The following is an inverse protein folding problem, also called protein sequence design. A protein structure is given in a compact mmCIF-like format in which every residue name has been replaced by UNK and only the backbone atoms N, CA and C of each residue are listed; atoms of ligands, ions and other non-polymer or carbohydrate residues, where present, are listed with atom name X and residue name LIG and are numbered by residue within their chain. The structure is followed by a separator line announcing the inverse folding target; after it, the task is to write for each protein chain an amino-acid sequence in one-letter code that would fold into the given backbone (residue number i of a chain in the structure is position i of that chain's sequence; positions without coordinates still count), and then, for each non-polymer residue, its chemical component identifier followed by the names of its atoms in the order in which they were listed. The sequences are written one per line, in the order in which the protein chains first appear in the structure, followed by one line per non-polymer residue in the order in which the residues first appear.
data_IF_103839003885
#
_entry.id   IF_103839003885
#
_cell.length_a   1.000
_cell.length_b   1.000
_cell.length_c   1.000
_cell.angle_alpha   90.00
_cell.angle_beta   90.00
_cell.angle_gamma   90.00
#
_symmetry.space_group_name_H-M   'P 1'
#
loop_
_entity.id
_entity.type
_entity.pdbx_description
1 polymer ?
#
# COMPACT_ATOMS: atom_id res chain seq x y z
N UNK A 1 -3.69 -18.67 23.71
CA UNK A 1 -5.16 -17.72 22.98
C UNK A 1 -5.17 -15.98 23.41
N UNK A 2 -5.19 -15.18 22.29
CA UNK A 2 -5.14 -13.66 22.45
C UNK A 2 -6.63 -13.72 23.60
N UNK A 3 -6.49 -12.55 24.24
CA UNK A 3 -8.37 -12.49 24.74
C UNK A 3 -9.30 -11.79 23.97
N UNK A 4 -10.32 -12.68 23.76
CA UNK A 4 -11.32 -11.70 22.89
C UNK A 4 -11.91 -10.26 23.63
N UNK A 5 -12.32 -9.19 22.98
CA UNK A 5 -13.09 -8.60 23.19
C UNK A 5 -14.34 -8.49 22.73
N UNK A 6 -15.49 -8.44 23.60
CA UNK A 6 -17.25 -8.21 23.00
C UNK A 6 -17.46 -7.06 21.85
N UNK A 7 -17.70 -6.91 20.65
CA UNK A 7 -18.28 -5.87 20.27
C UNK A 7 -19.03 -6.29 19.36
N UNK A 8 -20.45 -4.89 19.42
CA UNK A 8 -21.59 -5.41 18.43
C UNK A 8 -21.22 -4.35 17.12
N UNK A 9 -21.45 -5.28 16.16
CA UNK A 9 -21.21 -4.28 14.78
C UNK A 9 -22.53 -4.83 14.00
N UNK A 10 -23.51 -3.63 13.40
CA UNK A 10 -24.41 -3.96 12.21
C UNK A 10 -23.82 -3.97 10.64
N UNK A 11 -24.03 -4.82 10.44
CA UNK A 11 -23.47 -5.43 8.97
C UNK A 11 -24.95 -5.22 7.99
N UNK A 12 -24.99 -4.74 6.80
CA UNK A 12 -26.01 -4.60 5.81
C UNK A 12 -26.21 -6.24 5.50
N UNK A 13 -27.85 -6.59 5.46
CA UNK A 13 -28.18 -8.03 5.21
C UNK A 13 -27.60 -8.84 4.25
N UNK A 14 -27.34 -8.42 2.98
CA UNK A 14 -26.87 -9.32 2.04
C UNK A 14 -25.29 -9.61 2.55
N UNK A 15 -24.66 -8.30 3.26
CA UNK A 15 -23.22 -9.10 3.62
C UNK A 15 -23.47 -9.91 4.32
N UNK A 16 -24.50 -9.84 5.69
CA UNK A 16 -24.04 -11.14 6.54
C UNK A 16 -24.50 -12.25 5.34
N UNK A 17 -25.80 -12.07 4.83
CA UNK A 17 -25.94 -13.58 4.18
C UNK A 17 -24.62 -14.31 3.20
N UNK A 18 -23.62 -13.41 2.58
CA UNK A 18 -22.53 -13.59 2.35
C UNK A 18 -21.57 -14.17 3.29
N UNK A 19 -21.42 -13.75 4.16
CA UNK A 19 -20.57 -14.44 5.66
C UNK A 19 -20.81 -15.47 6.56
N UNK A 20 -22.85 -15.87 6.41
CA UNK A 20 -22.81 -16.89 6.68
C UNK A 20 -22.81 -18.10 5.54
N UNK A 21 -22.98 -17.84 4.38
CA UNK A 21 -22.62 -19.20 3.13
C UNK A 21 -21.48 -19.36 3.63
N UNK A 22 -20.41 -18.59 3.42
CA UNK A 22 -18.95 -18.30 3.86
C UNK A 22 -18.78 -19.52 4.79
N UNK A 23 -18.85 -18.84 6.09
CA UNK A 23 -19.35 -19.95 7.49
C UNK A 23 -19.60 -21.01 7.30
N UNK A 24 -19.83 -21.41 6.57
CA UNK A 24 -20.88 -22.99 6.41
C UNK A 24 -20.17 -23.76 5.45
N UNK A 25 -19.39 -22.84 4.50
CA UNK A 25 -18.53 -23.80 3.75
C UNK A 25 -17.56 -24.11 4.34
N UNK A 26 -16.73 -22.84 5.25
CA UNK A 26 -15.74 -23.55 5.59
C UNK A 26 -16.03 -24.28 7.17
N UNK A 27 -17.13 -24.80 7.79
CA UNK A 27 -17.25 -25.71 8.95
C UNK A 27 -16.81 -24.36 10.34
N UNK A 28 -17.04 -23.37 9.81
CA UNK A 28 -16.55 -22.45 10.70
C UNK A 28 -17.62 -21.42 11.53
N UNK A 29 -17.59 -20.11 12.32
CA UNK A 29 -18.47 -19.19 13.03
C UNK A 29 -18.15 -18.26 11.73
N UNK A 30 -19.94 -17.54 11.68
CA UNK A 30 -19.77 -15.98 10.87
C UNK A 30 -18.50 -15.19 11.69
N UNK A 31 -18.16 -14.90 13.02
CA UNK A 31 -17.82 -14.70 13.84
C UNK A 31 -16.13 -14.45 13.59
N UNK A 32 -15.62 -16.06 13.33
CA UNK A 32 -14.55 -16.33 12.60
C UNK A 32 -14.06 -15.58 11.50
N UNK A 33 -15.05 -15.75 10.49
CA UNK A 33 -14.77 -15.29 9.45
C UNK A 33 -14.74 -13.62 9.18
N UNK A 34 -15.09 -12.79 10.11
CA UNK A 34 -15.54 -11.58 10.35
C UNK A 34 -13.92 -11.46 11.16
N UNK A 35 -13.87 -12.20 11.91
CA UNK A 35 -12.33 -11.96 12.76
C UNK A 35 -11.02 -11.57 11.61
N UNK A 36 -10.79 -13.12 10.78
CA UNK A 36 -9.79 -13.66 9.80
C UNK A 36 -9.66 -12.67 8.77
N UNK A 37 -10.96 -11.71 8.01
CA UNK A 37 -11.06 -10.90 7.27
C UNK A 37 -10.61 -9.51 7.46
N UNK A 38 -11.09 -8.92 8.86
CA UNK A 38 -10.05 -7.72 9.57
C UNK A 38 -8.88 -8.22 9.46
N UNK A 39 -8.34 -9.34 9.99
CA UNK A 39 -7.05 -9.71 10.19
C UNK A 39 -5.98 -9.52 8.83
N UNK A 40 -6.34 -10.20 7.92
CA UNK A 40 -6.16 -10.28 6.40
C UNK A 40 -5.97 -8.77 5.98
N UNK A 41 -7.16 -7.79 5.90
CA UNK A 41 -7.08 -6.29 6.22
C UNK A 41 -5.96 -5.88 6.59
N UNK A 42 -5.89 -5.63 7.75
CA UNK A 42 -4.86 -5.06 8.91
C UNK A 42 -3.58 -5.65 8.18
N UNK A 43 -3.39 -6.74 7.99
CA UNK A 43 -2.03 -7.30 7.72
C UNK A 43 -1.58 -6.93 6.62
N UNK A 44 -2.65 -6.71 5.11
CA UNK A 44 -2.63 -6.27 4.12
C UNK A 44 -1.86 -5.03 4.09
N UNK A 45 -3.15 -3.61 5.14
CA UNK A 45 -2.46 -2.56 5.16
C UNK A 45 -1.11 -2.31 5.93
N UNK A 46 -0.72 -3.07 6.60
CA UNK A 46 0.54 -3.02 6.44
C UNK A 46 1.76 -3.64 5.68
N UNK A 47 1.45 -4.56 5.26
CA UNK A 47 2.60 -4.53 3.63
C UNK A 47 2.64 -3.67 2.91
N UNK A 48 0.76 -2.93 2.50
CA UNK A 48 1.20 -2.31 1.59
C UNK A 48 2.08 -1.00 1.80
N UNK A 49 1.73 -0.15 3.11
CA UNK A 49 2.31 1.23 4.06
C UNK A 49 3.98 0.48 3.93
N UNK A 50 4.49 -0.88 4.47
CA UNK A 50 5.90 -0.49 4.39
C UNK A 50 6.13 -1.02 3.22
N UNK A 51 5.54 -1.51 2.01
CA UNK A 51 6.70 -1.57 0.67
C UNK A 51 6.08 -0.01 0.21
N UNK A 52 4.89 0.37 0.36
CA UNK A 52 5.25 2.14 0.20
C UNK A 52 6.36 2.98 0.62
N UNK A 53 6.37 2.61 1.98
CA UNK A 53 8.16 3.36 2.62
C UNK A 53 9.23 2.46 2.09
N UNK A 54 9.28 1.25 1.64
CA UNK A 54 10.25 1.14 0.80
C UNK A 54 10.79 1.61 -0.14
N UNK A 55 9.72 1.74 -1.28
CA UNK A 55 9.89 2.06 -2.56
C UNK A 55 10.15 3.35 -2.57
N UNK A 56 9.64 4.37 -1.52
CA UNK A 56 10.17 5.45 -1.60
C UNK A 56 11.95 5.76 -1.16
N UNK A 57 12.32 4.87 -0.11
CA UNK A 57 13.84 4.78 0.14
C UNK A 57 14.24 4.40 -1.10
N UNK A 58 13.93 3.43 -1.81
CA UNK A 58 14.69 2.83 -3.34
C UNK A 58 14.85 4.17 -4.02
N UNK A 59 13.45 4.90 -4.50
CA UNK A 59 13.32 6.11 -5.23
C UNK A 59 14.30 6.72 -5.05
N UNK A 60 14.37 7.52 -3.71
CA UNK A 60 15.24 8.20 -3.18
C UNK A 60 16.59 7.76 -3.20
N UNK A 61 17.19 6.89 -2.74
CA UNK A 61 18.53 6.23 -3.12
C UNK A 61 18.83 6.40 -4.14
N UNK A 62 18.00 6.11 -5.35
CA UNK A 62 18.60 6.16 -7.13
C UNK A 62 18.61 7.44 -7.39
N UNK A 63 17.68 8.10 -6.87
CA UNK A 63 17.83 9.82 -7.16
C UNK A 63 19.12 10.50 -6.66
N UNK A 64 19.14 10.36 -5.48
CA UNK A 64 20.79 10.98 -5.19
C UNK A 64 21.71 10.05 -5.80
N UNK A 65 22.10 9.31 -5.87
CA UNK A 65 22.52 8.40 -6.64
C UNK A 65 23.38 8.65 -8.35
N UNK A 66 22.26 8.75 -8.94
CA UNK A 66 21.84 9.31 -10.27
C UNK A 66 22.38 10.33 -10.20
N UNK A 67 22.36 11.36 -9.37
CA UNK A 67 22.51 13.16 -9.22
C UNK A 67 23.78 12.91 -8.98
N UNK A 68 24.85 11.90 -7.92
CA UNK A 68 26.03 12.22 -7.91
C UNK A 68 26.87 11.39 -9.12
N UNK A 69 26.32 10.53 -9.72
CA UNK A 69 26.88 10.04 -11.03
C UNK A 69 27.24 11.63 -12.00
N UNK A 70 25.96 11.79 -12.38
CA UNK A 70 25.56 13.67 -12.90
C UNK A 70 26.82 14.18 -12.74
N UNK A 71 27.10 14.37 -11.78
CA UNK A 71 27.90 15.65 -11.07
C UNK A 71 29.32 14.95 -11.73
N UNK A 72 29.50 14.21 -11.55
CA UNK A 72 30.86 13.45 -11.94
C UNK A 72 31.15 13.46 -12.95
N UNK A 73 30.34 12.77 -13.83
CA UNK A 73 30.68 11.97 -15.15
C UNK A 73 30.34 13.71 -16.56
N UNK A 74 29.15 14.00 -16.00
CA UNK A 74 28.35 14.29 -17.12
C UNK A 74 27.52 15.86 -16.60
N UNK A 75 28.82 16.83 -15.54
CA UNK A 75 28.01 17.90 -15.15
C UNK A 75 27.31 18.50 -16.26
N UNK A 76 27.09 19.04 -17.42
CA UNK A 76 26.49 20.31 -18.23
C UNK A 76 25.00 19.39 -18.56
N UNK A 77 25.04 18.27 -18.09
CA UNK A 77 23.68 17.48 -18.42
C UNK A 77 23.04 18.04 -17.33
N UNK A 78 23.14 18.55 -15.91
CA UNK A 78 22.53 18.21 -14.59
C UNK A 78 21.31 19.39 -14.93
N UNK A 79 21.28 20.58 -15.20
CA UNK A 79 20.55 21.42 -15.52
C UNK A 79 19.36 21.16 -16.82
N UNK A 80 19.44 20.71 -17.72
CA UNK A 80 19.01 19.95 -18.38
C UNK A 80 17.52 18.82 -17.80
N UNK A 81 18.75 18.03 -17.17
CA UNK A 81 17.50 17.16 -17.04
C UNK A 81 16.88 17.68 -15.55
N UNK A 82 16.99 18.62 -14.73
CA UNK A 82 16.32 18.58 -13.93
C UNK A 82 15.01 19.58 -14.98
N UNK A 83 15.17 20.72 -15.66
CA UNK A 83 14.14 21.04 -16.65
C UNK A 83 13.13 19.82 -17.65
N UNK A 84 13.82 18.67 -17.89
CA UNK A 84 13.28 18.23 -18.79
C UNK A 84 12.50 17.33 -17.70
N UNK A 85 12.83 17.07 -16.27
CA UNK A 85 12.31 16.45 -15.40
C UNK A 85 10.91 17.06 -15.16
N UNK A 86 10.77 18.66 -14.96
CA UNK A 86 9.83 19.42 -14.80
C UNK A 86 8.46 19.32 -15.48
N UNK A 87 9.19 19.61 -16.84
CA UNK A 87 8.59 19.63 -17.95
C UNK A 87 7.94 17.89 -17.95
N UNK A 88 8.15 17.20 -17.99
CA UNK A 88 7.66 15.96 -17.81
C UNK A 88 6.62 15.36 -16.97
N UNK A 89 6.81 16.15 -15.53
CA UNK A 89 5.72 15.84 -14.51
C UNK A 89 4.79 17.05 -14.67
N UNK A 90 5.07 18.31 -15.35
CA UNK A 90 3.82 19.32 -15.75
C UNK A 90 2.65 18.50 -17.49
N UNK A 91 3.70 17.75 -17.96
CA UNK A 91 2.69 17.19 -19.55
C UNK A 91 2.28 15.84 -18.99
N UNK A 92 2.58 14.81 -18.05
CA UNK A 92 2.06 13.76 -17.91
C UNK A 92 1.48 13.55 -16.65
N UNK A 93 1.41 14.40 -15.41
CA UNK A 93 1.29 14.40 -14.15
C UNK A 93 0.45 15.40 -13.80
N UNK A 94 0.71 16.30 -14.36
CA UNK A 94 -0.35 17.50 -13.90
C UNK A 94 0.06 18.44 -12.53
N UNK A 95 2.00 17.83 -12.41
CA UNK A 95 2.29 18.62 -11.12
C UNK A 95 2.76 20.26 -11.75
#
# INVERSE_FOLDING_TARGET
MKPLRHRTVRLPRDLYDRIDAEAASLGCTPSEVIREGIERHLDGLKLLQGSKRRHLRVTEYMQVALDAIIRKDHPEMRDTLVLETDRRMKLHHGA
#
